data_IF_909115222436
#
_entry.id   IF_909115222436
#
_cell.length_a   1.000
_cell.length_b   1.000
_cell.length_c   1.000
_cell.angle_alpha   90.00
_cell.angle_beta   90.00
_cell.angle_gamma   90.00
#
_symmetry.space_group_name_H-M   'P 1'
#
loop_
_entity.id
_entity.type
_entity.pdbx_description
1 polymer ?
#
# COMPACT_ATOMS: atom_id res chain seq x y z
N UNK A 1 1.02 4.98 -22.86
CA UNK A 1 0.69 5.52 -21.55
C UNK A 1 0.31 4.27 -20.79
N UNK A 2 0.52 3.89 -19.61
CA UNK A 2 0.10 3.17 -18.66
C UNK A 2 -0.28 3.95 -17.80
N UNK A 3 -1.68 3.78 -17.23
CA UNK A 3 -2.64 4.64 -16.29
C UNK A 3 -1.23 3.88 -14.99
N UNK A 4 -1.39 4.60 -14.18
CA UNK A 4 -0.46 4.30 -12.64
C UNK A 4 -1.62 4.16 -11.94
N UNK A 5 -1.30 2.45 -11.58
CA UNK A 5 -2.40 1.55 -10.97
C UNK A 5 -1.84 1.48 -9.32
N UNK A 6 -3.21 2.32 -8.86
CA UNK A 6 -3.06 2.62 -7.42
C UNK A 6 -4.15 1.94 -7.10
N UNK A 7 -3.54 0.49 -6.25
CA UNK A 7 -4.29 -0.99 -5.91
C UNK A 7 -4.14 -0.25 -4.51
N UNK A 8 -6.11 -1.06 -3.80
CA UNK A 8 -6.73 -0.92 -2.56
C UNK A 8 -6.53 -2.10 -2.10
N UNK A 9 -6.39 -2.24 -0.59
CA UNK A 9 -5.87 -3.25 0.37
C UNK A 9 -6.63 -2.78 1.58
N UNK A 10 -6.47 -3.74 2.40
CA UNK A 10 -7.40 -4.14 3.73
C UNK A 10 -5.88 -4.60 4.59
N UNK A 11 -6.15 -3.48 5.60
CA UNK A 11 -5.26 -4.00 6.43
C UNK A 11 -6.01 -5.16 7.98
N UNK A 12 -4.96 -6.13 7.29
CA UNK A 12 -5.58 -7.61 8.23
C UNK A 12 -4.42 -7.88 9.62
N UNK A 13 -3.56 -6.59 9.99
CA UNK A 13 -2.71 -6.68 11.14
C UNK A 13 -2.26 -5.20 11.72
N UNK A 14 -2.25 -5.02 12.71
CA UNK A 14 -1.62 -3.51 13.01
C UNK A 14 -0.37 -3.42 13.10
N UNK A 15 -0.61 -2.27 12.45
CA UNK A 15 1.30 -2.05 11.89
C UNK A 15 1.55 -0.02 11.94
N UNK A 16 2.79 0.23 11.89
CA UNK A 16 2.69 1.44 11.87
C UNK A 16 3.77 1.81 10.59
N UNK A 17 3.44 3.01 9.92
CA UNK A 17 4.42 2.99 8.51
C UNK A 17 4.31 4.32 8.68
N UNK A 18 5.32 4.95 8.37
CA UNK A 18 5.58 6.49 8.93
C UNK A 18 4.94 7.30 9.64
N UNK A 19 4.40 8.01 9.85
CA UNK A 19 3.07 8.81 11.09
C UNK A 19 1.96 8.55 10.74
N UNK A 20 1.60 6.91 10.41
CA UNK A 20 -0.18 6.92 10.44
C UNK A 20 0.17 5.05 10.93
N UNK A 21 -0.68 4.96 12.06
CA UNK A 21 -1.05 3.38 12.76
C UNK A 21 -2.28 3.12 12.35
N UNK A 22 -2.00 1.77 11.63
CA UNK A 22 -3.39 1.04 10.93
C UNK A 22 -3.72 -0.07 11.62
N UNK A 23 -4.98 0.10 11.76
CA UNK A 23 -5.63 -0.91 12.70
C UNK A 23 -6.23 -2.27 11.57
N UNK A 24 -7.02 -2.89 12.07
CA UNK A 24 -7.49 -3.93 11.44
C UNK A 24 -8.70 -3.56 10.20
N UNK A 25 -9.15 -3.83 9.58
CA UNK A 25 -10.05 -3.05 8.82
C UNK A 25 -10.10 -2.10 8.01
N UNK A 26 -8.46 -0.95 8.78
CA UNK A 26 -8.28 0.33 7.68
C UNK A 26 -7.70 -0.28 6.26
N UNK A 27 -8.13 0.89 5.11
CA UNK A 27 -7.71 0.92 4.03
C UNK A 27 -6.33 1.54 4.08
N UNK A 28 -5.61 0.98 2.94
CA UNK A 28 -4.38 1.05 2.56
C UNK A 28 -4.57 1.54 0.83
N UNK A 29 -3.88 2.15 0.53
CA UNK A 29 -3.59 2.61 -0.91
C UNK A 29 -2.10 2.59 -1.23
N UNK A 30 -2.01 2.02 -2.09
CA UNK A 30 -0.33 1.54 -2.91
C UNK A 30 -0.32 1.55 -4.17
N UNK A 31 0.62 2.79 -4.36
CA UNK A 31 0.90 2.95 -6.08
C UNK A 31 2.25 2.11 -5.89
N UNK A 32 1.79 1.15 -7.12
CA UNK A 32 2.74 0.35 -7.36
C UNK A 32 4.48 0.90 -7.91
N UNK A 33 5.39 0.43 -8.01
CA UNK A 33 6.87 1.02 -8.04
C UNK A 33 6.82 0.81 -9.65
N UNK A 34 7.17 1.85 -10.24
CA UNK A 34 7.13 2.35 -11.89
C UNK A 34 8.88 1.93 -12.06
N UNK A 35 9.08 0.97 -12.68
CA UNK A 35 10.48 0.41 -12.97
C UNK A 35 11.57 1.58 -14.57
N UNK A 36 10.20 1.65 -15.16
CA UNK A 36 10.67 2.45 -16.28
C UNK A 36 11.11 4.14 -15.85
N UNK A 37 10.35 4.50 -14.54
CA UNK A 37 10.62 6.04 -14.33
C UNK A 37 10.97 5.96 -13.69
N UNK A 38 11.82 4.58 -12.43
CA UNK A 38 12.58 4.58 -11.32
C UNK A 38 11.75 5.25 -9.91
N UNK A 39 10.12 5.55 -10.24
CA UNK A 39 9.66 6.32 -9.01
C UNK A 39 9.46 5.18 -7.96
N UNK A 40 9.57 5.40 -6.56
CA UNK A 40 9.27 4.60 -5.62
C UNK A 40 8.11 4.21 -5.16
N UNK A 41 7.42 3.12 -4.58
CA UNK A 41 6.32 3.08 -4.10
C UNK A 41 5.67 4.19 -3.24
N UNK A 42 4.70 4.39 -3.31
CA UNK A 42 3.76 4.89 -2.65
C UNK A 42 2.67 5.14 -1.93
N UNK A 43 2.51 5.41 -0.79
CA UNK A 43 1.56 4.49 -0.01
C UNK A 43 0.72 6.16 0.55
N UNK A 44 -0.94 5.53 0.55
CA UNK A 44 -1.82 6.76 0.83
C UNK A 44 -2.84 5.80 1.75
N UNK A 45 -3.40 6.54 2.85
CA UNK A 45 -4.30 6.45 3.60
C UNK A 45 -5.69 6.23 3.11
N UNK A 46 -6.78 5.43 3.84
CA UNK A 46 -7.92 5.46 3.30
C UNK A 46 -8.80 6.53 3.00
N UNK A 47 -8.40 7.77 3.13
CA UNK A 47 -8.71 9.04 2.85
C UNK A 47 -7.69 9.68 1.49
N UNK A 48 -7.28 8.86 0.89
CA UNK A 48 -6.32 8.88 0.02
C UNK A 48 -5.42 9.98 -0.14
N UNK A 49 -5.04 10.74 1.49
CA UNK A 49 -3.55 11.34 2.01
C UNK A 49 -2.51 10.48 1.61
N UNK A 50 -1.54 11.60 0.95
CA UNK A 50 -0.25 10.56 1.21
C UNK A 50 0.78 10.31 2.68
N UNK A 51 1.12 9.38 2.84
CA UNK A 51 1.59 8.63 3.83
C UNK A 51 3.02 8.66 3.91
N UNK A 52 4.05 7.83 2.75
CA UNK A 52 5.40 7.63 2.87
C UNK A 52 5.83 6.97 1.23
N UNK A 53 7.02 7.15 1.15
CA UNK A 53 7.23 6.27 0.18
C UNK A 53 7.93 5.18 0.58
N UNK A 54 7.69 3.44 0.42
CA UNK A 54 8.11 2.50 0.33
C UNK A 54 8.94 1.68 -0.29
N UNK A 55 10.23 1.06 -0.35
CA UNK A 55 10.45 -0.24 -1.22
C UNK A 55 10.01 -1.19 -1.13
N UNK A 56 9.98 -1.68 -2.42
CA UNK A 56 9.71 -3.22 -2.93
C UNK A 56 9.92 -4.02 -1.61
N UNK A 57 10.58 -3.94 -1.46
CA UNK A 57 11.19 -5.47 0.09
C UNK A 57 9.65 -4.68 0.91
N UNK A 58 9.83 -3.28 1.60
CA UNK A 58 8.98 -3.20 2.32
C UNK A 58 7.25 -4.01 2.06
N UNK A 59 7.13 -3.16 0.76
CA UNK A 59 6.13 -3.39 0.17
C UNK A 59 5.73 -5.16 -0.09
N UNK A 60 6.31 -5.93 0.45
CA UNK A 60 6.42 -7.83 -0.70
C UNK A 60 6.28 -8.13 0.98
N UNK A 61 6.97 -7.22 2.34
CA UNK A 61 6.69 -7.57 3.64
C UNK A 61 5.19 -7.69 4.09
N UNK A 62 4.48 -6.32 3.90
CA UNK A 62 3.58 -5.88 4.06
C UNK A 62 2.34 -7.11 3.25
N UNK A 63 2.72 -7.39 1.62
CA UNK A 63 1.69 -8.13 1.13
C UNK A 63 1.62 -9.66 1.39
N UNK A 64 2.90 -10.16 2.77
CA UNK A 64 3.09 -11.27 3.03
C UNK A 64 1.74 -11.31 4.22
N UNK A 65 1.38 -10.40 4.86
CA UNK A 65 0.44 -10.76 5.57
C UNK A 65 -0.08 -9.89 6.67
N UNK A 66 0.16 -8.24 6.59
CA UNK A 66 -0.08 -6.89 6.95
C UNK A 66 -1.48 -6.43 6.09
N UNK A 67 -1.77 -6.75 4.74
CA UNK A 67 -2.92 -6.28 4.01
C UNK A 67 -3.03 -6.78 2.73
N UNK A 68 -4.07 -7.40 2.50
CA UNK A 68 -4.74 -8.35 1.61
C UNK A 68 -5.30 -7.09 0.41
N UNK A 69 -5.78 -7.56 -0.87
CA UNK A 69 -6.26 -7.03 -1.61
C UNK A 69 -7.76 -7.11 -1.61
N UNK A 70 -8.54 -5.73 -1.88
CA UNK A 70 -10.33 -6.20 -1.88
C UNK A 70 -10.33 -6.97 -2.78
N UNK A 71 -9.93 -7.06 -3.79
CA UNK A 71 -10.06 -8.44 -4.92
C UNK A 71 -9.99 -10.05 -4.19
N UNK A 72 -8.98 -9.94 -3.72
CA UNK A 72 -8.39 -11.48 -3.08
C UNK A 72 -10.02 -12.03 -2.18
N UNK A 73 -10.99 -11.54 -1.84
CA UNK A 73 -11.83 -11.99 -0.85
C UNK A 73 -13.18 -12.75 -1.87
N UNK A 74 -13.26 -13.03 -2.62
CA UNK A 74 -14.35 -14.42 -3.48
C UNK A 74 -13.38 -15.68 -3.37
#
# INVERSE_FOLDING_TARGET
MSIRSINKYIVVKRFSLGKVLYDKSDTIYVQEHDPVNKEPQKVFNGEKEYVTDISSDVYLSLRKGFIIDDQETD
#
